data_IF_298057276594
#
_entry.id   IF_298057276594
#
_cell.length_a   1.000
_cell.length_b   1.000
_cell.length_c   1.000
_cell.angle_alpha   90.00
_cell.angle_beta   90.00
_cell.angle_gamma   90.00
#
_symmetry.space_group_name_H-M   'P 1'
#
loop_
_entity.id
_entity.type
_entity.pdbx_description
1 polymer ?
#
# COMPACT_ATOMS: atom_id res chain seq x y z
N UNK A 1 26.63 35.07 -14.08
CA UNK A 1 27.01 36.15 -13.34
C UNK A 1 28.28 35.18 -12.43
N UNK A 2 29.25 34.82 -13.09
CA UNK A 2 30.37 34.41 -12.86
C UNK A 2 32.03 34.34 -13.76
N UNK A 3 31.98 36.01 -14.45
CA UNK A 3 32.97 35.95 -15.14
C UNK A 3 33.37 37.26 -14.23
N UNK A 4 35.19 36.98 -14.35
CA UNK A 4 35.82 37.68 -13.80
C UNK A 4 36.83 37.02 -12.03
N UNK A 5 37.80 36.14 -12.91
CA UNK A 5 38.84 35.74 -11.91
C UNK A 5 39.90 35.63 -12.45
N UNK A 6 40.32 37.40 -12.46
CA UNK A 6 41.99 37.18 -13.15
C UNK A 6 42.50 37.11 -14.08
N UNK A 7 42.45 37.90 -14.60
CA UNK A 7 43.61 37.75 -16.47
C UNK A 7 44.36 38.01 -15.40
N UNK A 8 45.41 36.50 -15.84
CA UNK A 8 47.13 35.79 -15.77
C UNK A 8 47.59 37.10 -16.31
N UNK A 9 48.49 38.10 -16.33
CA UNK A 9 48.78 38.93 -17.57
C UNK A 9 50.54 38.57 -17.63
N UNK A 10 50.84 37.02 -17.34
CA UNK A 10 52.22 36.89 -17.92
C UNK A 10 52.31 35.23 -18.41
N UNK A 11 50.79 35.05 -19.49
CA UNK A 11 51.33 34.18 -20.14
C UNK A 11 50.56 35.08 -21.99
N UNK A 12 51.34 35.99 -22.27
CA UNK A 12 51.56 36.75 -23.39
C UNK A 12 52.72 35.85 -24.66
N UNK A 13 53.07 34.86 -23.96
CA UNK A 13 54.00 34.43 -25.29
C UNK A 13 53.81 33.20 -25.74
N UNK A 14 53.81 32.11 -26.66
CA UNK A 14 53.51 31.16 -27.26
C UNK A 14 54.20 30.34 -27.12
N UNK A 15 54.15 28.98 -26.14
CA UNK A 15 55.10 28.49 -25.24
C UNK A 15 55.11 27.29 -26.44
N UNK A 16 56.14 27.21 -27.08
CA UNK A 16 56.55 26.83 -27.87
C UNK A 16 57.33 25.08 -28.16
N UNK A 17 55.98 23.74 -27.52
CA UNK A 17 57.16 22.87 -26.96
C UNK A 17 56.85 22.15 -28.55
N UNK A 18 58.49 21.66 -29.88
CA UNK A 18 58.28 21.16 -30.92
C UNK A 18 57.42 21.62 -32.25
N UNK A 19 56.23 20.73 -32.39
CA UNK A 19 55.54 20.90 -33.48
C UNK A 19 54.00 21.35 -33.10
N UNK A 20 53.82 21.30 -31.53
CA UNK A 20 52.53 21.45 -30.88
C UNK A 20 52.66 23.11 -30.45
N UNK A 21 51.93 23.80 -30.82
CA UNK A 21 51.75 25.57 -30.39
C UNK A 21 50.87 25.50 -29.60
N UNK A 22 50.80 25.71 -28.24
CA UNK A 22 49.69 26.17 -27.71
C UNK A 22 49.60 27.07 -27.14
N UNK A 23 48.16 27.72 -27.48
CA UNK A 23 47.78 29.42 -27.34
C UNK A 23 47.49 29.47 -26.08
N UNK A 24 47.79 30.77 -25.31
CA UNK A 24 47.58 31.22 -24.23
C UNK A 24 45.91 31.24 -23.93
N UNK A 25 44.84 31.13 -24.73
CA UNK A 25 43.66 30.70 -24.44
C UNK A 25 43.51 28.90 -24.32
N UNK A 26 44.07 28.03 -24.72
CA UNK A 26 44.13 26.48 -24.34
C UNK A 26 44.86 26.84 -23.47
N UNK A 27 45.69 26.95 -22.94
CA UNK A 27 46.03 27.09 -21.40
C UNK A 27 45.38 27.44 -20.13
N UNK A 28 44.37 28.87 -20.77
CA UNK A 28 43.21 29.01 -20.01
C UNK A 28 42.00 28.30 -19.30
N UNK A 29 41.77 27.61 -21.00
CA UNK A 29 40.75 26.73 -21.16
C UNK A 29 41.10 25.30 -19.70
N UNK A 30 42.55 25.10 -20.30
CA UNK A 30 42.52 23.51 -19.46
C UNK A 30 42.59 24.14 -18.34
N UNK A 31 43.19 25.05 -17.45
CA UNK A 31 43.33 25.64 -15.99
C UNK A 31 41.54 25.69 -15.54
N UNK A 32 40.64 26.37 -16.56
CA UNK A 32 39.66 26.32 -16.03
C UNK A 32 38.52 25.38 -15.99
N UNK A 33 38.82 24.35 -16.66
CA UNK A 33 38.65 22.58 -16.60
C UNK A 33 39.44 22.46 -15.15
N UNK A 34 40.35 22.09 -15.35
CA UNK A 34 41.13 21.47 -13.58
C UNK A 34 40.52 21.99 -12.55
N UNK A 35 40.14 23.42 -12.23
CA UNK A 35 39.61 24.08 -11.13
C UNK A 35 38.16 23.75 -11.12
N UNK A 36 37.10 23.35 -12.04
CA UNK A 36 36.04 23.23 -12.12
C UNK A 36 35.79 21.99 -11.32
N UNK A 37 36.92 20.53 -12.00
CA UNK A 37 37.12 19.75 -11.97
C UNK A 37 36.68 19.39 -10.42
N UNK A 38 38.30 19.62 -9.60
CA UNK A 38 38.41 20.12 -8.60
C UNK A 38 37.32 20.68 -7.36
N UNK A 39 36.75 21.75 -7.78
CA UNK A 39 35.28 21.90 -7.41
C UNK A 39 34.46 21.34 -7.19
N UNK A 40 34.41 19.98 -8.56
CA UNK A 40 33.51 19.23 -8.08
C UNK A 40 33.45 17.95 -7.53
N UNK A 41 35.02 17.68 -7.17
CA UNK A 41 35.33 16.91 -6.07
C UNK A 41 35.05 16.79 -4.65
N UNK A 42 35.74 18.72 -4.26
CA UNK A 42 35.66 19.06 -3.23
C UNK A 42 33.94 19.23 -2.29
N UNK A 43 33.09 19.86 -3.28
CA UNK A 43 31.85 19.02 -3.45
C UNK A 43 31.46 17.77 -2.82
N UNK A 44 31.71 16.73 -3.67
CA UNK A 44 31.21 15.25 -3.74
C UNK A 44 31.96 14.96 -2.36
N UNK A 45 33.17 15.51 -1.57
CA UNK A 45 33.63 15.09 -0.52
C UNK A 45 32.51 15.55 0.69
N UNK A 46 32.05 17.27 0.58
CA UNK A 46 31.45 17.48 1.55
C UNK A 46 30.07 17.47 1.54
N UNK A 47 29.68 16.89 0.50
CA UNK A 47 28.24 15.92 0.96
C UNK A 47 28.48 14.84 1.34
N UNK A 48 28.99 14.30 1.34
CA UNK A 48 29.30 12.64 1.54
C UNK A 48 29.67 12.95 3.32
N UNK A 49 30.17 13.40 3.70
CA UNK A 49 30.95 14.24 5.13
C UNK A 49 29.42 15.05 5.72
N UNK A 50 28.68 16.07 5.09
CA UNK A 50 27.91 16.21 5.71
C UNK A 50 26.52 15.05 6.08
N UNK A 51 26.30 14.51 4.73
CA UNK A 51 25.26 13.53 4.65
C UNK A 51 25.40 12.50 5.75
N UNK A 52 26.80 11.83 5.91
CA UNK A 52 27.42 10.50 6.68
C UNK A 52 26.45 11.69 8.04
N UNK A 53 27.17 12.80 8.44
CA UNK A 53 27.14 13.05 9.95
C UNK A 53 25.99 13.17 10.22
N UNK A 54 24.92 13.95 9.24
CA UNK A 54 23.56 13.87 9.63
C UNK A 54 22.92 12.79 9.39
N UNK A 55 23.15 11.72 8.83
CA UNK A 55 22.31 10.28 9.18
C UNK A 55 22.74 9.91 10.36
N UNK A 56 24.21 9.95 10.71
CA UNK A 56 24.73 9.41 12.07
C UNK A 56 23.72 9.98 13.53
N UNK A 57 23.42 11.22 12.86
CA UNK A 57 22.83 11.93 13.94
C UNK A 57 21.48 11.75 14.34
N UNK A 58 21.26 11.46 13.39
CA UNK A 58 19.25 10.75 13.23
C UNK A 58 19.41 9.40 13.71
N UNK A 59 19.96 8.40 13.03
CA UNK A 59 20.07 7.07 13.55
C UNK A 59 20.69 7.25 15.76
N UNK A 60 21.08 8.15 15.83
CA UNK A 60 21.73 8.04 17.14
C UNK A 60 20.36 8.82 18.12
N UNK A 61 19.66 9.70 17.39
CA UNK A 61 18.60 9.90 18.09
C UNK A 61 17.11 9.34 17.83
N UNK A 62 17.38 8.26 17.59
CA UNK A 62 16.10 6.61 16.84
C UNK A 62 16.57 5.58 17.63
N UNK A 63 17.62 5.92 18.22
CA UNK A 63 18.48 4.80 18.84
C UNK A 63 18.23 5.02 20.68
N UNK A 64 17.88 6.16 20.81
CA UNK A 64 17.71 7.18 22.16
C UNK A 64 16.30 7.47 22.40
N UNK A 65 15.52 7.12 21.31
CA UNK A 65 14.44 7.58 21.62
C UNK A 65 13.20 6.45 22.22
N UNK A 66 12.67 6.60 23.46
CA UNK A 66 11.97 5.87 23.98
C UNK A 66 10.60 6.05 23.39
N UNK A 67 10.47 6.24 22.47
CA UNK A 67 8.77 6.29 21.52
C UNK A 67 8.84 4.56 21.56
N UNK A 68 7.02 4.68 21.28
CA UNK A 68 6.71 3.47 20.86
C UNK A 68 6.76 3.13 19.34
N UNK A 69 7.50 3.99 18.66
CA UNK A 69 8.13 3.76 17.18
C UNK A 69 9.61 3.51 17.43
N UNK A 70 9.98 3.50 18.06
CA UNK A 70 11.96 2.97 18.04
C UNK A 70 12.48 2.00 17.67
N UNK A 71 13.17 1.86 16.21
CA UNK A 71 13.71 0.64 15.69
C UNK A 71 14.01 0.22 16.44
N UNK A 72 14.19 -1.08 16.54
CA UNK A 72 15.03 -2.11 17.32
C UNK A 72 16.82 -1.42 16.80
N UNK A 73 17.68 -1.26 17.56
CA UNK A 73 19.28 -0.47 17.68
C UNK A 73 19.87 -1.12 16.51
N UNK A 74 19.60 -2.59 16.05
CA UNK A 74 20.01 -3.25 14.97
C UNK A 74 19.82 -2.92 13.59
N UNK A 75 18.67 -2.93 13.43
CA UNK A 75 17.86 -2.44 12.70
C UNK A 75 18.22 -1.00 12.04
N UNK A 76 18.28 -0.02 13.01
CA UNK A 76 18.54 1.26 13.10
C UNK A 76 19.65 1.87 12.03
N UNK A 77 20.93 0.76 12.89
CA UNK A 77 22.35 0.88 12.45
C UNK A 77 22.75 0.50 11.32
N UNK A 78 21.82 -0.67 10.55
CA UNK A 78 21.76 -1.68 9.32
C UNK A 78 21.17 -0.27 8.62
N UNK A 79 20.22 0.26 8.63
CA UNK A 79 19.46 1.32 7.35
C UNK A 79 20.37 1.80 7.38
N UNK A 80 21.41 2.61 8.77
CA UNK A 80 22.24 3.77 8.73
C UNK A 80 23.29 3.70 7.46
N UNK A 81 23.88 2.38 7.61
CA UNK A 81 24.41 1.71 6.69
C UNK A 81 24.08 1.90 5.31
N UNK A 82 23.22 0.72 5.17
CA UNK A 82 22.34 1.23 3.82
C UNK A 82 21.89 2.98 3.57
N UNK A 83 21.65 3.73 3.91
CA UNK A 83 21.56 5.00 3.53
C UNK A 83 22.81 5.48 3.40
N UNK A 84 23.97 5.72 3.84
CA UNK A 84 25.40 6.01 3.88
C UNK A 84 25.83 5.45 2.56
N UNK A 85 25.76 3.90 2.08
CA UNK A 85 25.56 3.59 0.88
C UNK A 85 25.20 3.67 -0.42
N UNK A 86 23.90 4.13 0.00
CA UNK A 86 23.01 5.18 -1.19
C UNK A 86 23.58 6.19 -1.16
N UNK A 87 24.19 7.55 -0.35
CA UNK A 87 24.47 8.71 0.05
C UNK A 87 25.23 8.58 -1.20
N UNK A 88 26.99 7.67 -0.84
CA UNK A 88 28.21 8.09 -1.54
C UNK A 88 27.79 7.41 -3.07
N UNK A 89 26.59 6.25 -3.34
CA UNK A 89 26.97 5.88 -4.32
C UNK A 89 26.05 6.86 -5.25
N UNK A 90 25.65 7.75 -5.19
CA UNK A 90 24.37 8.56 -5.75
C UNK A 90 25.45 9.67 -5.73
N UNK A 91 26.24 10.41 -5.47
CA UNK A 91 27.10 11.58 -5.04
C UNK A 91 28.44 11.13 -6.26
N UNK A 92 28.64 10.16 -6.47
CA UNK A 92 29.65 9.21 -7.03
C UNK A 92 29.29 9.29 -8.99
N UNK A 93 27.92 8.81 -8.98
CA UNK A 93 27.63 8.53 -9.96
C UNK A 93 26.97 10.00 -10.51
N UNK A 94 26.55 11.05 -9.69
CA UNK A 94 26.08 12.46 -10.29
C UNK A 94 27.93 13.17 -10.57
N UNK A 95 28.58 12.91 -9.91
CA UNK A 95 29.81 13.87 -9.72
C UNK A 95 30.54 13.23 -10.90
N UNK A 96 30.58 12.24 -10.86
CA UNK A 96 31.20 11.28 -12.41
C UNK A 96 30.56 11.96 -13.79
N UNK A 97 29.17 12.06 -13.80
CA UNK A 97 28.78 12.84 -14.61
C UNK A 97 29.03 13.66 -14.92
N UNK A 98 28.93 14.63 -14.05
CA UNK A 98 29.22 16.18 -14.13
C UNK A 98 30.73 16.33 -14.35
N UNK A 99 31.42 15.51 -13.84
CA UNK A 99 33.25 14.99 -14.62
C UNK A 99 33.24 15.35 -15.94
N UNK A 100 32.09 13.98 -16.41
CA UNK A 100 32.40 13.54 -17.64
C UNK A 100 31.98 14.51 -18.78
N UNK A 101 30.89 15.59 -17.94
CA UNK A 101 30.71 16.35 -19.06
C UNK A 101 31.28 17.30 -19.68
N UNK A 102 32.50 18.41 -18.40
CA UNK A 102 33.46 19.09 -18.36
C UNK A 102 34.63 18.11 -19.77
N UNK A 103 34.88 16.89 -19.20
CA UNK A 103 35.63 16.11 -20.25
C UNK A 103 35.83 16.21 -21.86
N UNK A 104 34.10 15.21 -21.92
CA UNK A 104 33.91 15.10 -23.35
C UNK A 104 32.62 15.98 -23.53
N UNK A 105 32.52 17.16 -24.09
CA UNK A 105 31.43 18.13 -24.42
C UNK A 105 30.18 17.04 -25.16
N UNK A 106 30.97 16.27 -25.80
CA UNK A 106 29.51 15.84 -26.90
C UNK A 106 29.13 14.87 -26.87
N UNK A 107 29.74 13.60 -25.67
CA UNK A 107 29.21 12.17 -25.01
C UNK A 107 28.19 12.47 -23.96
N UNK A 108 28.26 13.62 -23.32
CA UNK A 108 27.67 13.91 -22.00
C UNK A 108 26.08 14.17 -21.80
N UNK A 109 25.66 14.74 -23.23
CA UNK A 109 23.82 14.78 -23.15
C UNK A 109 23.13 13.22 -23.38
N UNK A 110 23.98 12.47 -23.96
CA UNK A 110 23.62 11.15 -24.55
C UNK A 110 23.87 10.06 -23.82
N UNK A 111 24.63 9.81 -22.47
CA UNK A 111 25.20 9.56 -21.45
C UNK A 111 24.04 10.11 -20.39
N UNK A 112 23.65 11.16 -20.23
CA UNK A 112 22.93 11.87 -18.81
C UNK A 112 21.25 11.48 -19.16
N UNK A 113 21.06 11.45 -20.57
CA UNK A 113 20.09 10.77 -20.79
C UNK A 113 19.45 9.69 -20.92
N UNK A 114 20.31 8.70 -21.24
CA UNK A 114 20.04 7.10 -20.84
C UNK A 114 20.25 7.03 -19.38
N UNK A 115 21.09 7.44 -18.37
CA UNK A 115 20.92 7.45 -17.34
C UNK A 115 19.96 7.81 -16.34
N UNK A 116 19.06 8.95 -16.90
CA UNK A 116 18.23 9.57 -16.24
C UNK A 116 16.73 8.53 -16.48
N UNK A 117 17.01 8.31 -17.99
CA UNK A 117 15.64 7.13 -17.99
C UNK A 117 16.05 6.01 -17.33
N UNK A 118 17.27 5.23 -17.55
CA UNK A 118 17.56 3.79 -16.55
C UNK A 118 17.24 4.01 -15.02
N UNK A 119 17.63 4.91 -14.30
CA UNK A 119 17.24 5.27 -12.77
C UNK A 119 15.66 5.29 -12.82
N UNK A 120 14.88 6.07 -13.62
CA UNK A 120 13.10 6.92 -13.35
C UNK A 120 13.08 5.12 -13.70
N UNK A 121 13.46 4.66 -15.06
CA UNK A 121 12.75 2.58 -14.69
C UNK A 121 12.67 2.12 -13.38
N UNK A 122 14.27 2.17 -12.94
CA UNK A 122 14.61 1.48 -11.69
C UNK A 122 13.66 1.55 -10.46
N UNK A 123 13.23 3.48 -10.40
CA UNK A 123 12.69 3.71 -9.27
C UNK A 123 11.25 3.86 -9.21
N UNK A 124 10.44 3.22 -10.10
CA UNK A 124 8.96 3.77 -10.47
C UNK A 124 8.34 3.05 -10.05
N UNK A 125 8.53 1.63 -9.43
CA UNK A 125 7.80 1.14 -8.24
C UNK A 125 7.47 1.99 -7.71
N UNK A 126 8.91 1.91 -6.72
CA UNK A 126 9.02 2.91 -5.19
C UNK A 126 8.06 4.20 -6.03
N UNK A 127 8.29 5.43 -6.40
CA UNK A 127 7.36 6.41 -7.29
C UNK A 127 5.75 6.34 -7.03
N UNK A 128 5.45 4.91 -7.40
CA UNK A 128 4.14 4.07 -7.81
C UNK A 128 3.40 3.93 -6.92
N UNK A 129 4.53 3.03 -5.52
CA UNK A 129 3.91 2.50 -3.90
C UNK A 129 3.59 3.85 -3.58
N UNK A 130 4.18 4.87 -3.23
CA UNK A 130 4.52 6.16 -2.49
C UNK A 130 2.90 7.24 -2.73
N UNK A 131 2.93 7.08 -4.36
CA UNK A 131 1.78 7.98 -4.93
C UNK A 131 0.75 6.90 -4.58
N UNK A 132 -0.16 5.85 -5.00
CA UNK A 132 -0.52 5.22 -4.68
C UNK A 132 -0.81 5.21 -3.17
N UNK A 133 -0.20 5.08 -1.84
CA UNK A 133 -0.02 5.14 -0.39
C UNK A 133 -0.46 7.12 0.06
N UNK A 134 -0.40 7.55 -1.02
CA UNK A 134 -0.81 8.78 -0.47
C UNK A 134 -2.39 9.23 -0.93
N UNK A 135 -2.59 8.59 -1.89
CA UNK A 135 -3.94 8.40 -2.56
C UNK A 135 -5.10 7.72 -1.93
N UNK A 136 -4.31 6.60 -1.41
CA UNK A 136 -5.24 5.96 -0.38
C UNK A 136 -5.59 6.37 0.96
N UNK A 137 -5.07 7.54 1.25
CA UNK A 137 -5.15 8.34 2.86
C UNK A 137 -6.10 9.35 2.46
N UNK A 138 -5.58 10.19 1.41
CA UNK A 138 -6.12 11.22 0.88
C UNK A 138 -7.56 11.16 0.34
N UNK A 139 -8.23 9.90 -0.10
CA UNK A 139 -9.37 9.60 -0.46
C UNK A 139 -9.83 8.79 0.64
N UNK A 140 -9.54 8.38 1.47
CA UNK A 140 -10.18 7.66 2.82
C UNK A 140 -10.56 6.33 2.02
N UNK A 141 -9.84 5.96 1.01
CA UNK A 141 -10.21 4.21 0.19
C UNK A 141 -10.59 3.55 1.71
N UNK A 142 -9.71 3.28 2.18
CA UNK A 142 -9.93 2.22 3.47
C UNK A 142 -9.18 2.98 4.63
N UNK A 143 -9.57 2.56 6.04
CA UNK A 143 -8.70 2.67 7.52
C UNK A 143 -7.97 1.83 8.44
N UNK A 144 -7.40 2.07 9.29
CA UNK A 144 -6.93 0.69 9.81
C UNK A 144 -8.15 0.46 10.63
N UNK A 145 -8.48 -1.08 10.68
CA UNK A 145 -9.65 -1.74 11.28
C UNK A 145 -10.37 -1.97 10.01
N UNK A 146 -10.36 -1.45 9.45
CA UNK A 146 -11.56 -1.97 8.08
C UNK A 146 -11.56 -2.85 7.36
N UNK A 147 -12.48 -4.10 7.32
CA UNK A 147 -12.14 -5.32 6.78
C UNK A 147 -12.27 -4.61 5.11
N UNK A 148 -11.38 -5.23 4.37
CA UNK A 148 -11.11 -4.88 3.05
C UNK A 148 -10.39 -6.27 2.23
N UNK A 149 -10.74 -6.01 1.06
CA UNK A 149 -10.56 -6.88 0.00
C UNK A 149 -9.46 -6.05 -0.89
N UNK A 150 -8.19 -6.24 -0.85
CA UNK A 150 -7.33 -5.71 -1.83
C UNK A 150 -6.79 -6.14 -2.77
N UNK A 151 -7.47 -6.39 -4.43
CA UNK A 151 -7.21 -7.23 -5.73
C UNK A 151 -7.47 -8.71 -4.96
N UNK A 152 -6.24 -9.18 -4.11
CA UNK A 152 -6.41 -10.83 -4.17
C UNK A 152 -6.23 -11.43 -2.80
N UNK A 153 -5.97 -10.07 -1.69
CA UNK A 153 -6.08 -10.21 -0.41
C UNK A 153 -7.24 -10.04 0.30
N UNK A 154 -7.62 -10.42 1.45
CA UNK A 154 -8.65 -10.20 2.02
C UNK A 154 -8.51 -10.27 3.54
N UNK A 155 -9.03 -9.21 4.16
CA UNK A 155 -9.04 -9.52 5.90
C UNK A 155 -8.97 -7.81 6.41
N UNK A 156 -8.04 -7.70 7.90
CA UNK A 156 -8.22 -6.82 8.52
C UNK A 156 -7.04 -5.42 8.16
N UNK A 157 -7.41 -4.10 7.50
CA UNK A 157 -6.33 -3.22 7.66
C UNK A 157 -5.68 -3.28 9.44
N UNK A 158 -4.07 -3.87 9.51
CA UNK A 158 -3.54 -3.72 10.52
C UNK A 158 -2.80 -2.29 10.34
N UNK A 159 -2.20 -2.19 9.05
CA UNK A 159 -1.06 -0.81 8.85
C UNK A 159 -1.48 -0.24 7.62
N UNK A 160 -1.23 0.70 7.31
CA UNK A 160 -1.29 1.89 5.91
C UNK A 160 0.09 2.52 6.36
N UNK A 161 1.05 2.00 5.77
CA UNK A 161 2.34 2.69 5.14
C UNK A 161 2.77 3.26 3.94
N UNK A 162 3.59 4.63 4.18
CA UNK A 162 3.74 5.15 2.85
C UNK A 162 3.92 3.85 1.06
N UNK A 163 4.71 3.48 1.25
CA UNK A 163 4.83 2.05 0.44
C UNK A 163 4.05 0.82 0.58
N UNK A 164 3.77 0.49 2.04
CA UNK A 164 3.11 -1.04 1.88
C UNK A 164 2.16 -1.03 2.85
N UNK A 165 0.65 -1.54 2.38
CA UNK A 165 -0.26 -1.78 3.95
C UNK A 165 -0.48 -2.98 4.18
N UNK A 166 -0.57 -3.68 5.30
CA UNK A 166 -0.15 -4.72 5.83
C UNK A 166 -2.06 -4.89 5.94
N UNK A 167 -2.12 -6.09 6.08
CA UNK A 167 -3.76 -6.74 5.87
C UNK A 167 -3.48 -8.23 6.78
N UNK A 168 -4.23 -8.50 7.69
CA UNK A 168 -4.45 -9.79 8.41
C UNK A 168 -5.52 -10.27 8.05
N UNK A 169 -5.37 -11.35 7.39
CA UNK A 169 -6.14 -12.34 7.20
C UNK A 169 -7.10 -13.35 8.59
N UNK A 170 -8.19 -13.72 7.95
CA UNK A 170 -8.82 -14.32 8.68
C UNK A 170 -8.06 -15.80 9.80
N UNK A 171 -7.16 -16.18 9.07
CA UNK A 171 -6.13 -17.39 8.98
C UNK A 171 -5.33 -16.89 9.87
N UNK A 172 -4.79 -15.39 10.03
CA UNK A 172 -3.83 -15.02 11.18
C UNK A 172 -2.83 -14.53 10.42
N UNK A 173 -2.67 -14.84 8.70
CA UNK A 173 -1.72 -14.60 7.81
C UNK A 173 -1.48 -13.13 7.72
N UNK A 174 -0.30 -12.24 8.01
CA UNK A 174 -0.18 -10.51 7.53
C UNK A 174 0.27 -11.20 6.22
N UNK A 175 -0.29 -10.49 5.64
CA UNK A 175 -0.04 -9.69 4.28
C UNK A 175 0.60 -8.15 3.96
N UNK A 176 1.64 -8.39 3.62
CA UNK A 176 2.40 -6.84 3.37
C UNK A 176 2.46 -6.70 1.86
N UNK A 177 1.33 -5.84 1.44
CA UNK A 177 0.65 -4.98 -0.21
C UNK A 177 1.42 -3.98 -0.46
N UNK A 178 2.56 -3.65 -1.60
CA UNK A 178 3.32 -2.68 -2.07
C UNK A 178 2.19 -1.88 -2.54
N UNK A 179 1.75 -0.49 -2.21
CA UNK A 179 0.59 0.03 -2.63
C UNK A 179 0.39 0.30 -4.07
N UNK A 180 1.52 0.48 -4.85
CA UNK A 180 1.67 0.51 -6.25
C UNK A 180 0.75 -0.90 -7.08
N UNK A 181 0.83 -1.88 -6.12
CA UNK A 181 0.88 -2.96 -6.63
C UNK A 181 -1.02 -3.45 -6.20
N UNK A 182 -1.59 -2.39 -5.57
CA UNK A 182 -3.33 -2.10 -5.34
C UNK A 182 -3.84 -1.82 -6.61
N UNK A 183 -4.63 -2.49 -7.28
CA UNK A 183 -5.60 -1.91 -8.59
C UNK A 183 -6.99 -1.79 -8.12
N UNK A 184 -7.39 -2.95 -7.15
CA UNK A 184 -8.71 -2.49 -6.44
C UNK A 184 -8.97 -2.52 -5.67
N UNK A 185 -9.87 -2.08 -4.73
CA UNK A 185 -10.34 -2.06 -3.20
C UNK A 185 -11.88 -2.05 -3.51
N UNK A 186 -12.33 -3.42 -2.22
CA UNK A 186 -13.42 -3.71 -2.00
C UNK A 186 -13.38 -2.99 -0.63
N UNK A 187 -13.94 -2.62 -0.34
CA UNK A 187 -14.08 -2.01 1.75
C UNK A 187 -15.45 -2.16 2.06
N UNK A 188 -15.35 -3.55 2.53
CA UNK A 188 -16.75 -4.28 3.55
C UNK A 188 -16.92 -3.14 4.18
N UNK A 189 -16.18 -2.54 4.83
CA UNK A 189 -16.46 -1.63 6.62
C UNK A 189 -17.28 -0.08 6.00
N UNK A 190 -17.22 0.33 4.78
CA UNK A 190 -18.33 1.74 4.80
C UNK A 190 -19.77 1.49 4.66
N UNK A 191 -20.24 1.75 5.46
CA UNK A 191 -21.91 1.36 5.98
C UNK A 191 -22.33 0.06 6.07
N UNK A 192 -23.56 0.12 6.13
CA UNK A 192 -23.99 -1.43 7.00
C UNK A 192 -23.67 -2.49 5.95
N UNK A 193 -23.55 -3.69 6.32
CA UNK A 193 -23.33 -5.10 5.35
C UNK A 193 -24.23 -5.92 5.62
N UNK A 194 -24.74 -6.51 4.01
CA UNK A 194 -25.76 -7.09 4.37
C UNK A 194 -25.03 -9.23 4.18
N UNK A 195 -26.34 -9.51 5.46
CA UNK A 195 -26.42 -10.97 5.67
C UNK A 195 -27.27 -11.65 4.94
N UNK A 196 -27.46 -13.04 4.59
CA UNK A 196 -28.51 -13.83 4.40
C UNK A 196 -28.36 -14.70 5.18
N UNK A 197 -29.94 -15.64 5.49
CA UNK A 197 -30.17 -16.57 6.27
C UNK A 197 -31.32 -17.67 5.05
N UNK A 198 -31.17 -18.57 4.83
CA UNK A 198 -31.91 -18.93 4.26
C UNK A 198 -32.23 -20.13 5.04
N UNK A 199 -33.81 -20.50 4.97
CA UNK A 199 -34.38 -21.34 5.72
C UNK A 199 -35.17 -22.31 5.14
N UNK A 200 -35.08 -23.90 5.15
CA UNK A 200 -35.68 -24.82 4.23
C UNK A 200 -36.92 -24.93 5.32
N UNK A 201 -38.02 -25.12 4.59
CA UNK A 201 -39.21 -25.66 5.47
C UNK A 201 -39.98 -26.81 4.19
N UNK A 202 -40.60 -27.69 4.77
CA UNK A 202 -41.08 -28.97 4.53
C UNK A 202 -42.02 -28.67 3.88
N UNK A 203 -42.40 -29.59 2.28
CA UNK A 203 -43.33 -29.24 1.36
C UNK A 203 -44.65 -29.26 1.51
N UNK A 204 -44.73 -30.24 2.81
CA UNK A 204 -46.10 -30.37 3.24
C UNK A 204 -46.76 -28.90 4.08
N UNK A 205 -45.75 -27.89 4.39
CA UNK A 205 -46.05 -27.01 5.52
C UNK A 205 -46.68 -25.68 4.58
N UNK A 206 -47.55 -24.82 4.64
CA UNK A 206 -48.18 -23.60 4.21
C UNK A 206 -46.78 -22.62 4.34
N UNK A 207 -46.08 -22.45 3.41
CA UNK A 207 -45.33 -21.08 2.86
C UNK A 207 -45.88 -19.84 3.87
N UNK A 208 -47.07 -19.83 3.55
CA UNK A 208 -47.50 -18.20 3.62
C UNK A 208 -47.26 -18.19 5.32
N UNK A 209 -48.02 -18.86 5.90
CA UNK A 209 -47.90 -19.22 7.53
C UNK A 209 -46.34 -19.30 7.65
N UNK A 210 -45.62 -19.98 7.07
CA UNK A 210 -44.04 -19.91 7.37
C UNK A 210 -43.27 -18.72 7.41
N UNK A 211 -43.82 -17.93 6.51
CA UNK A 211 -43.13 -16.39 6.13
C UNK A 211 -44.16 -15.58 6.92
N UNK A 212 -44.90 -15.37 7.30
CA UNK A 212 -45.54 -14.93 8.94
C UNK A 212 -44.49 -14.95 9.57
N UNK A 213 -44.71 -16.24 10.23
CA UNK A 213 -43.68 -16.51 11.43
C UNK A 213 -42.54 -16.07 11.92
N UNK A 214 -41.50 -16.37 9.87
CA UNK A 214 -40.56 -15.50 10.54
C UNK A 214 -40.56 -14.39 10.25
N UNK A 215 -41.20 -13.41 9.71
CA UNK A 215 -41.16 -12.14 9.69
C UNK A 215 -41.28 -11.78 11.20
N UNK A 216 -42.31 -12.22 11.89
CA UNK A 216 -42.42 -11.93 13.63
C UNK A 216 -41.30 -12.00 14.47
N UNK A 217 -40.49 -13.25 13.91
CA UNK A 217 -38.87 -13.66 14.32
C UNK A 217 -38.07 -12.77 14.04
N UNK A 218 -37.59 -12.34 12.97
CA UNK A 218 -37.00 -11.48 12.57
C UNK A 218 -36.93 -9.94 12.62
N UNK A 219 -38.60 -9.41 13.04
CA UNK A 219 -38.70 -7.88 13.98
C UNK A 219 -38.42 -7.96 15.00
N UNK A 220 -38.72 -9.28 15.84
CA UNK A 220 -38.39 -9.54 17.39
C UNK A 220 -36.73 -9.46 17.88
N UNK A 221 -35.73 -10.18 16.56
CA UNK A 221 -35.07 -10.23 16.39
C UNK A 221 -34.08 -9.17 15.98
N UNK A 222 -34.57 -7.95 15.39
CA UNK A 222 -34.02 -6.74 14.58
C UNK A 222 -34.07 -5.72 16.14
N UNK A 223 -35.46 -5.76 16.38
CA UNK A 223 -35.20 -4.90 18.23
C UNK A 223 -34.60 -5.32 19.42
N UNK A 224 -34.14 -6.37 19.30
CA UNK A 224 -33.58 -6.59 20.32
C UNK A 224 -31.49 -6.88 20.23
N UNK A 225 -31.27 -6.36 18.85
CA UNK A 225 -30.10 -6.31 18.37
C UNK A 225 -29.93 -5.23 18.00
N UNK A 226 -28.74 -4.49 18.55
CA UNK A 226 -28.25 -3.19 18.49
C UNK A 226 -27.47 -3.27 17.51
N UNK A 227 -26.69 -4.13 16.95
CA UNK A 227 -26.30 -4.20 15.61
C UNK A 227 -26.54 -4.40 14.33
N UNK A 228 -28.15 -4.67 14.02
CA UNK A 228 -28.87 -4.46 13.22
C UNK A 228 -29.20 -3.02 12.87
N UNK A 229 -28.72 -2.77 11.67
CA UNK A 229 -28.51 -1.03 11.24
C UNK A 229 -30.25 -0.76 10.01
N UNK A 230 -30.79 -1.64 10.16
CA UNK A 230 -32.30 -1.63 9.15
C UNK A 230 -32.85 -3.14 9.50
N UNK A 231 -34.48 -2.62 9.21
CA UNK A 231 -35.37 -3.84 9.15
C UNK A 231 -34.52 -5.02 8.33
N UNK A 232 -35.06 -6.12 9.04
CA UNK A 232 -34.84 -7.71 8.38
C UNK A 232 -35.70 -7.43 7.61
N UNK A 233 -35.40 -7.98 6.36
CA UNK A 233 -36.63 -8.46 5.09
C UNK A 233 -36.62 -9.78 4.71
N UNK A 234 -37.81 -10.57 5.09
CA UNK A 234 -38.35 -11.63 4.08
C UNK A 234 -38.86 -11.68 3.04
N UNK A 235 -37.70 -11.96 1.89
CA UNK A 235 -37.46 -11.90 0.31
C UNK A 235 -38.66 -12.74 -0.19
N UNK A 236 -38.80 -14.24 0.46
CA UNK A 236 -40.01 -14.94 0.22
C UNK A 236 -38.90 -16.18 -0.30
N UNK A 237 -39.96 -16.64 -1.14
CA UNK A 237 -39.46 -18.40 -1.97
C UNK A 237 -38.04 -17.80 -2.71
N UNK A 238 -36.80 -18.60 -2.50
CA UNK A 238 -36.15 -18.53 -2.98
C UNK A 238 -35.23 -19.98 -4.09
N UNK A 239 -35.93 -21.06 -3.20
CA UNK A 239 -35.26 -22.05 -4.13
C UNK A 239 -36.23 -23.22 -3.80
N UNK A 240 -36.70 -24.59 -4.93
CA UNK A 240 -37.57 -25.53 -4.37
C UNK A 240 -36.23 -26.57 -4.67
N UNK A 241 -36.25 -26.89 -3.25
CA UNK A 241 -34.74 -28.23 -2.93
C UNK A 241 -35.22 -29.47 -3.21
N UNK A 242 -34.74 -30.64 -3.19
CA UNK A 242 -35.05 -32.06 -3.55
C UNK A 242 -35.86 -32.69 -1.84
N UNK A 243 -35.73 -31.99 -0.70
CA UNK A 243 -35.95 -31.91 0.41
C UNK A 243 -37.49 -30.87 1.19
N UNK A 244 -37.14 -29.69 0.45
CA UNK A 244 -38.42 -28.68 1.00
C UNK A 244 -38.33 -27.44 0.41
N UNK A 245 -38.81 -26.28 0.85
CA UNK A 245 -38.65 -24.58 -0.10
C UNK A 245 -37.61 -24.01 0.65
N UNK A 246 -36.73 -23.34 0.19
CA UNK A 246 -36.08 -22.54 1.15
C UNK A 246 -36.59 -20.74 1.03
N UNK A 247 -37.36 -20.52 1.87
CA UNK A 247 -37.06 -19.23 2.16
C UNK A 247 -35.73 -18.00 2.56
N UNK A 248 -35.69 -17.05 1.64
CA UNK A 248 -34.40 -16.13 1.90
C UNK A 248 -34.96 -15.07 2.72
N UNK A 249 -33.87 -14.94 3.81
CA UNK A 249 -34.45 -13.91 4.84
C UNK A 249 -33.15 -12.92 4.60
N UNK A 250 -32.79 -11.40 4.23
CA UNK A 250 -31.78 -10.83 4.24
C UNK A 250 -31.90 -9.78 5.09
N UNK A 251 -30.53 -9.74 6.27
CA UNK A 251 -30.40 -8.47 6.90
C UNK A 251 -29.59 -7.59 6.64
N UNK A 252 -29.12 -6.24 7.21
CA UNK A 252 -28.06 -5.47 7.22
C UNK A 252 -27.86 -5.58 9.19
N UNK A 253 -26.21 -5.68 8.93
CA UNK A 253 -25.58 -5.35 10.40
C UNK A 253 -24.33 -4.41 10.21
N UNK A 254 -23.74 -3.84 11.13
CA UNK A 254 -22.47 -3.07 11.70
C UNK A 254 -21.47 -3.84 10.98
N UNK A 255 -20.61 -3.55 10.37
CA UNK A 255 -19.15 -4.19 9.42
C UNK A 255 -18.62 -5.63 10.48
N UNK A 256 -18.30 -6.21 10.43
CA UNK A 256 -17.67 -6.98 11.25
C UNK A 256 -18.34 -8.24 12.11
N UNK A 257 -19.93 -7.34 12.26
CA UNK A 257 -20.78 -8.64 13.16
C UNK A 257 -21.90 -9.60 12.16
N UNK A 258 -21.85 -8.89 10.54
CA UNK A 258 -22.59 -10.23 10.22
C UNK A 258 -22.68 -11.45 10.24
N UNK A 259 -21.54 -11.82 10.37
CA UNK A 259 -21.49 -13.29 10.58
C UNK A 259 -21.92 -13.84 11.55
N UNK A 260 -21.79 -13.05 12.51
CA UNK A 260 -22.30 -13.29 14.24
C UNK A 260 -24.08 -13.17 13.99
N UNK A 261 -24.26 -12.26 13.60
CA UNK A 261 -26.28 -11.90 13.38
C UNK A 261 -26.24 -12.94 12.71
N UNK A 262 -25.75 -13.29 11.33
CA UNK A 262 -26.38 -14.27 10.31
C UNK A 262 -26.53 -15.56 11.20
N UNK A 263 -25.48 -16.35 12.33
CA UNK A 263 -25.50 -17.68 13.22
C UNK A 263 -26.70 -17.11 14.19
N UNK A 264 -27.01 -15.64 14.66
CA UNK A 264 -27.75 -15.81 15.42
C UNK A 264 -29.46 -16.06 14.96
N UNK A 265 -29.32 -15.34 13.96
CA UNK A 265 -31.04 -14.90 13.31
C UNK A 265 -31.16 -16.36 13.09
N UNK A 266 -30.27 -16.68 12.59
CA UNK A 266 -30.96 -18.58 11.94
C UNK A 266 -30.76 -19.45 13.53
N UNK A 267 -30.44 -19.55 14.59
CA UNK A 267 -31.00 -20.03 15.58
C UNK A 267 -32.04 -19.62 16.22
N UNK A 268 -32.74 -18.54 16.21
CA UNK A 268 -33.86 -17.85 16.51
C UNK A 268 -35.20 -18.18 15.62
N UNK A 269 -34.62 -18.24 14.01
CA UNK A 269 -35.84 -18.73 13.30
C UNK A 269 -35.97 -20.49 13.54
N UNK A 270 -34.78 -21.14 13.99
CA UNK A 270 -34.78 -22.54 14.47
C UNK A 270 -36.00 -22.45 15.53
N UNK A 271 -36.00 -22.16 16.29
CA UNK A 271 -36.36 -22.49 17.82
C UNK A 271 -37.58 -21.78 17.31
N UNK A 272 -37.71 -20.43 16.82
CA UNK A 272 -39.44 -20.09 16.60
C UNK A 272 -40.08 -21.09 15.26
N UNK A 273 -39.73 -21.32 14.68
CA UNK A 273 -40.39 -22.13 13.62
C UNK A 273 -40.51 -24.02 14.31
N UNK A 274 -39.80 -24.12 15.42
CA UNK A 274 -40.11 -25.61 16.19
C UNK A 274 -41.18 -24.75 16.95
N UNK A 275 -41.05 -23.93 17.98
CA UNK A 275 -42.31 -23.56 18.54
C UNK A 275 -43.67 -23.20 18.25
N UNK A 276 -44.01 -23.04 16.45
CA UNK A 276 -44.85 -22.91 15.63
C UNK A 276 -45.32 -24.13 15.09
N UNK A 277 -44.68 -25.39 15.23
CA UNK A 277 -45.10 -26.59 14.99
C UNK A 277 -44.74 -26.85 13.65
N UNK A 278 -44.03 -25.79 12.59
CA UNK A 278 -43.32 -25.69 11.32
C UNK A 278 -42.27 -26.79 11.39
N UNK A 279 -42.11 -27.82 10.25
CA UNK A 279 -41.12 -28.88 10.16
C UNK A 279 -39.85 -28.36 8.97
N UNK A 280 -38.83 -28.09 9.94
CA UNK A 280 -37.42 -28.07 8.72
C UNK A 280 -37.48 -29.71 8.05
N UNK A 281 -37.28 -29.86 7.16
CA UNK A 281 -37.30 -30.85 6.04
C UNK A 281 -35.99 -31.70 6.37
N UNK A 282 -36.09 -32.97 7.14
CA UNK A 282 -35.27 -34.42 6.82
C UNK A 282 -35.38 -34.65 5.41
N UNK A 283 -33.99 -35.36 5.14
CA UNK A 283 -33.60 -36.17 3.74
C UNK A 283 -34.78 -36.90 3.47
N UNK A 284 -35.62 -37.10 2.84
CA UNK A 284 -36.68 -37.97 2.30
C UNK A 284 -36.18 -38.97 1.55
N UNK A 285 -35.78 -40.37 2.06
CA UNK A 285 -35.88 -41.60 0.73
C UNK A 285 -36.97 -42.23 0.71
N UNK A 286 -37.37 -42.61 -0.69
CA UNK A 286 -38.65 -43.08 -1.05
C UNK A 286 -38.40 -44.62 -1.65
N UNK A 287 -38.17 -45.37 -0.63
CA UNK A 287 -37.75 -46.73 -0.59
C UNK A 287 -39.56 -47.34 -1.72
N UNK A 288 -39.14 -47.45 -2.92
CA UNK A 288 -40.02 -48.37 -4.09
C UNK A 288 -39.87 -50.00 -3.38
N UNK A 289 -40.96 -50.90 -2.70
CA UNK A 289 -40.90 -52.15 -3.03
C UNK A 289 -41.23 -52.96 -4.00
#
# INVERSE_FOLDING_TARGET
>A
MFSTITSISWLEEEIKLGPIKISPEDVEKWINKIISIAIVIVLMYLVIKIGNKIIDKFVKKQIKSNYRFSLDPQRAKTLGGVIKSVLKYVTYIIGIGIIATKIFSTVSVAVAGLGSVALGLGAQSLVKDIINGFFILFEDQYGIGDHVTLSKYEGIVESIGIRTTAVRDFNGDLHLIPNGTISEVTNHSKGSIRFLVDVDIAYEENIDNAIEVIKEICDNFANNNEDITEPIQVLGVDSLNESGVTIRVMGKSKPLTQWNMERELRKSIKNGLDEANIEIPYNKVKIIN
#
